data_IF_092511019681
#
_entry.id   IF_092511019681
#
_cell.length_a   1.000
_cell.length_b   1.000
_cell.length_c   1.000
_cell.angle_alpha   90.00
_cell.angle_beta   90.00
_cell.angle_gamma   90.00
#
_symmetry.space_group_name_H-M   'P 1'
#
loop_
_entity.id
_entity.type
_entity.pdbx_description
1 polymer ?
#
# COMPACT_ATOMS: atom_id res chain seq x y z
N UNK A 1 -11.76 -18.94 5.63
CA UNK A 1 -11.02 -18.11 4.49
C UNK A 1 -11.11 -16.85 4.85
N UNK A 2 -10.51 -16.89 6.10
CA UNK A 2 -10.84 -15.26 6.86
C UNK A 2 -9.29 -14.57 5.89
N UNK A 3 -8.34 -14.75 5.11
CA UNK A 3 -7.37 -14.79 4.40
C UNK A 3 -7.43 -13.03 3.70
N UNK A 4 -8.84 -12.51 3.61
CA UNK A 4 -8.84 -11.32 2.00
C UNK A 4 -9.65 -10.19 2.57
N UNK A 5 -10.13 -10.13 3.64
CA UNK A 5 -10.76 -8.74 4.37
C UNK A 5 -9.92 -8.04 5.08
N UNK A 6 -8.03 -8.30 5.03
CA UNK A 6 -7.31 -7.69 5.88
C UNK A 6 -6.50 -6.98 4.50
N UNK A 7 -6.77 -7.40 3.31
CA UNK A 7 -6.19 -6.51 2.26
C UNK A 7 -6.71 -6.07 1.43
N UNK A 8 -7.86 -6.42 1.21
CA UNK A 8 -9.31 -5.94 0.03
C UNK A 8 -9.66 -4.47 0.64
N UNK A 9 -9.39 -4.12 2.07
CA UNK A 9 -9.84 -2.99 2.97
C UNK A 9 -9.02 -2.04 3.86
N UNK A 10 -7.91 -1.75 3.30
CA UNK A 10 -6.53 -0.87 3.93
C UNK A 10 -6.67 0.24 3.77
N UNK A 11 -7.00 0.65 2.88
CA UNK A 11 -7.36 2.08 2.78
C UNK A 11 -8.56 2.69 3.83
N UNK A 12 -9.64 1.78 4.61
CA UNK A 12 -10.76 1.93 5.54
C UNK A 12 -10.10 2.00 6.81
N UNK A 13 -8.88 1.00 7.17
CA UNK A 13 -8.54 0.41 8.04
C UNK A 13 -7.65 1.81 8.46
N UNK A 14 -6.46 2.22 7.09
CA UNK A 14 -5.56 3.52 7.26
C UNK A 14 -6.60 4.47 8.15
N UNK A 15 -7.46 5.22 7.16
CA UNK A 15 -8.35 6.09 7.85
C UNK A 15 -9.15 6.37 9.29
N UNK A 16 -9.60 4.84 9.39
CA UNK A 16 -9.95 4.83 11.14
C UNK A 16 -8.76 4.72 12.55
N UNK A 17 -7.57 4.10 11.46
CA UNK A 17 -7.08 4.81 12.70
C UNK A 17 -6.48 5.98 13.19
N UNK A 18 -6.40 6.67 12.16
CA UNK A 18 -5.95 8.16 12.04
C UNK A 18 -7.43 9.23 12.46
N UNK A 19 -7.90 8.77 12.59
CA UNK A 19 -9.85 8.91 12.66
C UNK A 19 -9.73 10.39 14.20
N UNK A 20 -9.41 11.55 14.10
CA UNK A 20 -9.43 12.16 15.02
C UNK A 20 -8.27 12.61 15.39
N UNK A 21 -7.25 12.36 14.46
CA UNK A 21 -5.63 13.06 14.80
C UNK A 21 -5.62 14.18 14.35
N UNK A 22 -4.62 15.09 14.47
CA UNK A 22 -4.39 16.38 14.03
C UNK A 22 -4.23 16.46 12.08
N UNK A 23 -4.72 17.35 11.36
CA UNK A 23 -4.61 17.49 10.01
C UNK A 23 -3.28 17.69 9.52
N UNK A 24 -2.44 18.16 10.37
CA UNK A 24 -0.89 18.02 9.66
C UNK A 24 -0.80 16.67 9.91
N UNK A 25 -0.77 16.24 11.09
CA UNK A 25 -0.12 14.69 11.09
C UNK A 25 -1.20 13.58 10.31
N UNK A 26 -2.34 13.93 9.95
CA UNK A 26 -3.04 13.23 9.07
C UNK A 26 -2.52 13.30 7.47
N UNK A 27 -2.11 14.52 6.99
CA UNK A 27 -1.31 14.78 6.01
C UNK A 27 -0.13 14.32 6.18
N UNK A 28 0.67 14.14 6.70
CA UNK A 28 1.92 13.68 6.42
C UNK A 28 2.06 11.54 6.38
N UNK A 29 0.65 11.27 7.35
CA UNK A 29 1.30 10.14 7.28
C UNK A 29 0.19 9.46 6.16
N UNK A 30 -0.68 10.33 5.33
CA UNK A 30 -1.36 10.14 3.93
C UNK A 30 -0.07 10.50 3.05
N UNK A 31 0.98 11.10 2.80
CA UNK A 31 2.32 11.22 2.27
C UNK A 31 2.84 9.61 2.31
N UNK A 32 3.16 9.43 4.09
CA UNK A 32 3.76 8.00 3.69
C UNK A 32 3.15 7.32 2.98
N UNK A 33 2.13 6.63 3.29
CA UNK A 33 1.07 5.66 2.90
C UNK A 33 1.67 5.91 1.43
N UNK A 34 1.44 6.69 0.56
CA UNK A 34 1.20 6.64 -1.02
C UNK A 34 2.62 6.48 -1.13
N UNK A 35 3.62 7.03 -0.84
CA UNK A 35 5.11 6.73 -1.25
C UNK A 35 5.26 5.20 -1.14
N UNK A 36 4.86 4.29 0.10
CA UNK A 36 4.90 3.06 0.12
C UNK A 36 4.39 2.00 -0.98
N UNK A 37 3.30 2.63 -1.25
CA UNK A 37 2.46 2.20 -1.53
C UNK A 37 2.88 2.15 -3.27
N UNK A 38 3.15 3.26 -3.63
CA UNK A 38 4.56 3.40 -5.05
C UNK A 38 5.57 2.65 -5.04
N UNK A 39 6.24 2.41 -4.44
CA UNK A 39 7.21 1.39 -3.71
C UNK A 39 7.00 0.22 -4.16
N UNK A 40 5.89 -0.31 -3.22
CA UNK A 40 5.55 -1.61 -3.14
C UNK A 40 4.94 -2.21 -4.71
N UNK A 41 4.24 -0.90 -5.41
CA UNK A 41 3.76 -1.55 -7.11
C UNK A 41 5.07 -1.57 -7.56
N UNK A 42 6.11 -0.48 -7.70
CA UNK A 42 7.26 -0.60 -8.34
C UNK A 42 7.91 -2.12 -8.10
N UNK A 43 8.29 -2.14 -7.29
CA UNK A 43 8.87 -3.73 -7.07
C UNK A 43 8.14 -5.20 -7.14
N UNK A 44 6.78 -4.82 -7.33
CA UNK A 44 5.85 -6.12 -7.93
C UNK A 44 6.28 -6.33 -9.80
N UNK A 45 6.22 -4.63 -10.06
CA UNK A 45 6.29 -4.71 -11.35
C UNK A 45 7.20 -5.36 -11.68
N UNK A 46 8.77 -5.12 -11.28
CA UNK A 46 10.22 -5.45 -11.32
C UNK A 46 9.84 -7.03 -11.25
N UNK A 47 9.56 -7.40 -10.21
CA UNK A 47 9.37 -9.03 -10.07
C UNK A 47 9.10 -9.60 -11.06
N UNK A 48 7.55 -9.01 -11.66
CA UNK A 48 6.98 -9.63 -12.94
C UNK A 48 7.80 -9.71 -13.89
N UNK A 49 8.78 -8.74 -14.47
CA UNK A 49 9.72 -8.43 -15.63
C UNK A 49 10.25 -9.48 -15.63
N UNK A 50 11.32 -9.56 -14.31
CA UNK A 50 11.99 -10.36 -13.81
C UNK A 50 11.54 -11.89 -14.66
N UNK A 51 10.56 -12.37 -13.81
CA UNK A 51 10.19 -13.55 -13.98
C UNK A 51 9.30 -14.27 -15.97
N UNK A 52 9.37 -12.63 -16.70
CA UNK A 52 8.91 -12.76 -18.16
C UNK A 52 10.23 -13.10 -18.84
N UNK A 53 11.32 -12.60 -18.04
CA UNK A 53 12.52 -12.47 -18.97
C UNK A 53 13.51 -13.90 -18.41
N UNK A 54 12.91 -14.69 -18.11
CA UNK A 54 13.54 -15.85 -17.58
C UNK A 54 12.93 -17.37 -18.28
N UNK A 55 11.72 -16.81 -18.98
CA UNK A 55 11.22 -17.69 -19.73
C UNK A 55 11.51 -17.51 -21.23
N UNK A 56 12.41 -16.61 -21.36
CA UNK A 56 13.03 -16.97 -22.91
C UNK A 56 14.56 -17.16 -23.09
#
# INVERSE_FOLDING_TARGET
>A
MLTDLRTRNESIRHKAAFKGCQPEFQSLVSKLIQQLEQELNKEKIILRNKSEARTQ
#
